data_IF_428896253297
#
_entry.id   IF_428896253297
#
_cell.length_a   1.000
_cell.length_b   1.000
_cell.length_c   1.000
_cell.angle_alpha   90.00
_cell.angle_beta   90.00
_cell.angle_gamma   90.00
#
_symmetry.space_group_name_H-M   'P 1'
#
loop_
_entity.id
_entity.type
_entity.pdbx_description
1 polymer ?
#
# COMPACT_ATOMS: atom_id res chain seq x y z
N UNK A 1 -30.50 50.97 2.16
CA UNK A 1 -29.77 50.36 3.39
C UNK A 1 -29.56 49.18 3.15
N UNK A 2 -28.82 48.24 2.33
CA UNK A 2 -28.94 46.83 2.08
C UNK A 2 -28.34 46.20 2.95
N UNK A 3 -28.32 45.46 3.91
CA UNK A 3 -27.56 44.45 4.27
C UNK A 3 -27.24 43.35 3.15
N UNK A 4 -25.95 43.39 3.04
CA UNK A 4 -25.27 42.01 2.77
C UNK A 4 -25.60 40.99 3.60
N UNK A 5 -25.92 39.77 3.19
CA UNK A 5 -26.13 38.73 3.97
C UNK A 5 -24.61 37.87 3.69
N UNK A 6 -23.64 37.61 4.19
CA UNK A 6 -22.91 36.90 3.82
C UNK A 6 -22.63 35.89 4.83
N UNK A 7 -22.72 34.37 3.48
CA UNK A 7 -23.33 32.88 4.64
C UNK A 7 -21.73 32.81 5.37
N UNK A 8 -22.03 32.42 6.61
CA UNK A 8 -21.20 32.13 7.24
C UNK A 8 -20.58 30.56 6.83
N UNK A 9 -19.01 31.01 6.38
CA UNK A 9 -18.50 29.40 6.05
C UNK A 9 -18.62 28.51 7.12
N UNK A 10 -19.42 27.55 7.10
CA UNK A 10 -19.12 26.19 8.07
C UNK A 10 -17.67 26.03 7.91
N UNK A 11 -17.15 26.25 9.18
CA UNK A 11 -15.85 26.20 9.43
C UNK A 11 -16.00 24.28 9.63
N UNK A 12 -15.31 23.70 8.55
CA UNK A 12 -15.24 22.01 8.95
C UNK A 12 -13.48 22.33 9.24
N UNK A 13 -13.02 22.07 11.11
CA UNK A 13 -12.25 21.51 11.83
C UNK A 13 -11.28 20.60 10.49
N UNK A 14 -11.08 20.95 9.53
CA UNK A 14 -10.12 20.21 8.89
C UNK A 14 -8.72 20.48 9.06
N UNK A 15 -8.01 19.77 9.38
CA UNK A 15 -6.97 20.55 9.62
C UNK A 15 -5.91 20.51 8.34
N UNK A 16 -6.21 21.84 8.28
CA UNK A 16 -5.12 22.15 6.90
C UNK A 16 -3.60 22.22 7.04
N UNK A 17 -2.78 21.23 7.01
CA UNK A 17 -1.32 21.72 6.82
C UNK A 17 -0.70 23.12 6.18
N UNK A 18 -0.11 24.03 7.02
CA UNK A 18 0.20 25.39 6.66
C UNK A 18 1.02 25.23 5.08
N UNK A 19 0.35 25.86 4.23
CA UNK A 19 0.44 25.64 2.68
C UNK A 19 1.80 25.68 2.37
N UNK A 20 2.44 26.40 3.12
CA UNK A 20 4.29 26.41 2.79
C UNK A 20 4.61 25.01 3.01
N UNK A 21 4.52 24.64 4.48
CA UNK A 21 4.59 23.37 4.89
C UNK A 21 4.29 22.69 3.62
N UNK A 22 2.75 22.70 2.83
CA UNK A 22 2.36 21.86 1.99
C UNK A 22 3.46 21.48 0.86
N UNK A 23 3.73 23.01 0.27
CA UNK A 23 4.15 22.79 -0.89
C UNK A 23 6.20 22.53 -0.52
N UNK A 24 6.38 22.05 0.13
CA UNK A 24 7.88 21.74 0.61
C UNK A 24 7.58 20.06 0.48
N UNK A 25 6.76 20.01 1.11
CA UNK A 25 6.71 18.75 1.28
C UNK A 25 6.50 18.29 0.36
N UNK A 26 5.65 18.41 -0.44
CA UNK A 26 4.74 18.15 -1.96
C UNK A 26 6.07 18.05 -2.88
N UNK A 27 6.98 18.99 -2.78
CA UNK A 27 8.20 18.87 -3.51
C UNK A 27 9.24 17.66 -3.05
N UNK A 28 9.06 17.46 -2.18
CA UNK A 28 10.11 16.22 -1.34
C UNK A 28 9.47 14.53 -2.21
N UNK A 29 8.28 15.03 -1.78
CA UNK A 29 7.60 13.43 -2.06
C UNK A 29 7.20 13.37 -3.87
N UNK A 30 7.23 14.76 -4.54
CA UNK A 30 7.52 14.06 -6.17
C UNK A 30 9.35 13.27 -6.33
N UNK A 31 9.91 14.27 -5.65
CA UNK A 31 10.80 13.42 -6.21
C UNK A 31 11.49 11.91 -5.27
N UNK A 32 10.17 11.12 -4.73
CA UNK A 32 10.41 10.21 -4.02
C UNK A 32 10.21 8.97 -5.23
N UNK A 33 11.46 7.81 -4.64
CA UNK A 33 10.86 6.58 -5.25
C UNK A 33 9.75 5.75 -4.96
N UNK A 34 9.32 6.17 -3.98
CA UNK A 34 7.82 5.61 -3.32
C UNK A 34 6.36 6.48 -3.77
N UNK A 35 5.31 5.74 -3.91
CA UNK A 35 4.37 6.50 -3.95
C UNK A 35 3.91 7.27 -2.21
N UNK A 36 3.60 8.48 -2.45
CA UNK A 36 3.73 8.80 -1.05
C UNK A 36 2.14 9.80 -1.11
N UNK A 37 1.30 9.41 0.22
CA UNK A 37 -0.16 10.03 -0.17
C UNK A 37 0.11 10.64 1.83
N UNK A 38 -1.04 11.21 1.55
CA UNK A 38 -1.76 11.45 2.85
C UNK A 38 -3.49 11.65 3.21
N UNK A 39 -3.87 10.76 3.83
CA UNK A 39 -5.28 11.06 4.34
C UNK A 39 -5.80 11.16 5.38
N UNK A 40 -6.64 12.03 5.93
CA UNK A 40 -7.30 12.96 6.96
C UNK A 40 -7.63 11.76 7.75
N UNK A 41 -7.75 12.23 9.14
CA UNK A 41 -8.61 11.28 9.94
C UNK A 41 -9.64 10.24 9.65
N UNK A 42 -10.12 10.19 8.47
CA UNK A 42 -11.08 10.38 8.36
C UNK A 42 -10.86 8.90 7.15
N UNK A 43 -9.61 8.54 6.65
CA UNK A 43 -9.21 8.49 5.85
C UNK A 43 -9.51 8.82 4.15
N UNK A 44 -9.96 9.64 4.06
CA UNK A 44 -9.59 10.56 2.85
C UNK A 44 -8.59 10.65 2.36
N UNK A 45 -8.16 10.68 1.32
CA UNK A 45 -6.85 10.95 0.55
C UNK A 45 -7.18 12.80 0.39
N UNK A 46 -5.66 13.41 1.14
CA UNK A 46 -5.69 14.69 0.96
C UNK A 46 -4.81 15.18 -0.15
N UNK A 47 -4.12 14.21 -0.34
CA UNK A 47 -2.55 14.30 -1.18
C UNK A 47 -1.89 12.65 -1.47
N UNK A 48 -1.39 12.53 -3.01
CA UNK A 48 -0.80 11.81 -3.58
C UNK A 48 -0.15 12.14 -4.29
N UNK A 49 1.38 11.82 -4.31
CA UNK A 49 2.56 12.49 -5.59
C UNK A 49 2.02 12.00 -6.78
N UNK A 50 2.49 11.92 -8.28
CA UNK A 50 2.64 11.74 -9.32
C UNK A 50 2.85 10.58 -9.69
N UNK A 51 3.69 9.61 -8.49
CA UNK A 51 4.33 8.42 -9.35
C UNK A 51 2.85 7.30 -8.83
N UNK A 52 2.19 7.84 -7.67
CA UNK A 52 1.50 7.08 -7.08
C UNK A 52 0.07 6.97 -7.86
N UNK A 53 -0.36 8.30 -8.47
CA UNK A 53 -1.43 8.65 -9.49
C UNK A 53 -0.81 7.87 -10.81
N UNK A 54 0.17 7.63 -11.29
CA UNK A 54 0.78 7.11 -12.67
C UNK A 54 0.75 5.75 -12.34
N UNK A 55 1.00 5.04 -11.04
CA UNK A 55 1.13 3.76 -10.74
C UNK A 55 -0.31 2.90 -10.77
N UNK A 56 -1.12 3.82 -9.83
CA UNK A 56 -2.57 3.66 -9.78
C UNK A 56 -3.51 3.76 -11.41
N UNK A 57 -3.19 4.39 -12.25
CA UNK A 57 -4.05 4.94 -13.39
C UNK A 57 -4.45 5.95 -12.94
N UNK A 58 -4.57 6.47 -12.46
CA UNK A 58 -5.62 7.74 -11.75
C UNK A 58 -4.79 8.79 -12.20
N UNK A 59 -6.22 10.10 -12.66
CA UNK A 59 -5.95 11.80 -12.04
C UNK A 59 -6.02 11.71 -10.73
N UNK A 60 -4.75 13.32 -10.66
CA UNK A 60 -5.42 14.10 -9.09
C UNK A 60 -6.84 14.21 -8.77
N UNK A 61 -8.09 14.13 -9.63
CA UNK A 61 -9.54 14.01 -9.56
C UNK A 61 -10.42 13.20 -9.15
N UNK A 62 -9.59 12.18 -9.69
CA UNK A 62 -9.99 10.59 -9.19
C UNK A 62 -9.61 10.04 -7.36
N UNK A 63 -9.52 10.64 -6.89
CA UNK A 63 -8.78 10.28 -5.61
C UNK A 63 -8.90 11.25 -4.48
N UNK A 64 -8.43 12.86 -4.75
CA UNK A 64 -8.59 13.57 -4.03
C UNK A 64 -10.16 13.71 -3.10
N UNK A 65 -9.92 13.54 -1.92
CA UNK A 65 -11.42 13.54 -0.78
C UNK A 65 -11.94 12.53 -0.87
N UNK A 66 -11.29 11.03 -1.66
CA UNK A 66 -12.07 10.14 -1.33
C UNK A 66 -11.64 9.16 -0.52
N UNK A 67 -12.43 8.06 0.29
CA UNK A 67 -11.56 7.06 0.85
C UNK A 67 -11.57 5.76 0.01
N UNK A 68 -10.74 4.96 0.49
CA UNK A 68 -9.96 3.77 -0.64
C UNK A 68 -11.18 2.68 -0.77
N UNK A 69 -12.74 2.84 -0.11
CA UNK A 69 -13.99 2.12 -0.80
C UNK A 69 -14.22 2.61 -2.10
N UNK A 70 -14.13 3.74 -2.39
CA UNK A 70 -14.34 4.66 -3.78
C UNK A 70 -13.54 4.27 -5.19
N UNK A 71 -12.37 4.04 -4.59
CA UNK A 71 -11.33 3.45 -5.67
C UNK A 71 -11.04 2.28 -6.13
N UNK A 72 -10.74 2.15 -7.49
CA UNK A 72 -10.59 0.74 -8.19
C UNK A 72 -10.21 -0.27 -7.35
N UNK A 73 -8.93 -0.09 -6.32
CA UNK A 73 -8.80 -1.25 -5.25
C UNK A 73 -10.03 -1.02 -3.80
N UNK A 74 -11.04 -0.38 -4.07
CA UNK A 74 -11.95 -0.04 -2.73
C UNK A 74 -12.66 -2.13 -1.99
N UNK A 75 -12.61 -2.90 -2.90
CA UNK A 75 -12.81 -3.99 -2.49
C UNK A 75 -11.77 -4.72 -0.82
N UNK A 76 -10.78 -4.02 -1.44
CA UNK A 76 -9.38 -4.06 0.22
C UNK A 76 -9.18 -3.47 0.81
N UNK A 77 -10.27 -2.07 0.73
CA UNK A 77 -10.22 -0.91 1.81
C UNK A 77 -10.19 -1.54 3.20
N UNK A 78 -11.10 -2.73 3.38
CA UNK A 78 -10.74 -2.72 4.92
C UNK A 78 -9.48 -3.30 5.39
N UNK A 79 -8.70 -3.66 4.71
CA UNK A 79 -7.16 -4.14 5.11
C UNK A 79 -6.47 -2.77 5.24
N UNK A 80 -6.16 -1.86 4.64
CA UNK A 80 -5.90 -0.22 4.37
C UNK A 80 -6.16 0.38 5.33
N UNK A 81 -7.63 0.19 5.64
CA UNK A 81 -8.31 1.14 7.02
C UNK A 81 -7.82 0.55 8.32
N UNK A 82 -7.49 -0.68 8.40
CA UNK A 82 -6.61 -1.51 9.67
C UNK A 82 -5.46 -1.28 9.84
N UNK A 83 -4.47 -0.93 8.31
CA UNK A 83 -3.59 -0.59 8.51
C UNK A 83 -3.64 1.04 9.00
N UNK A 84 -4.09 1.81 8.33
CA UNK A 84 -4.46 3.48 8.50
C UNK A 84 -4.77 3.55 9.89
N UNK A 85 -5.74 2.76 10.93
CA UNK A 85 -5.48 2.65 12.34
C UNK A 85 -4.54 2.30 13.37
N UNK A 86 -3.83 1.38 12.67
CA UNK A 86 -2.86 0.91 13.46
C UNK A 86 -1.86 1.64 13.88
N UNK A 87 -1.65 3.08 12.08
CA UNK A 87 -0.42 3.69 12.05
C UNK A 87 -0.91 5.06 13.12
N UNK A 88 -2.09 5.14 13.49
CA UNK A 88 -2.86 6.49 14.06
C UNK A 88 -2.81 6.19 15.66
N UNK A 89 -2.49 4.83 15.50
CA UNK A 89 -2.32 3.88 17.22
C UNK A 89 -0.65 3.95 17.46
N UNK A 90 -0.04 4.26 16.41
CA UNK A 90 1.71 4.41 16.36
C UNK A 90 1.59 3.00 16.10
N UNK A 91 1.15 1.82 16.00
CA UNK A 91 1.50 0.66 15.73
C UNK A 91 1.72 0.83 14.46
N UNK A 92 3.49 0.70 14.70
CA UNK A 92 4.25 0.83 12.54
C UNK A 92 4.58 -0.43 12.60
N UNK A 93 4.47 -0.64 11.22
CA UNK A 93 4.85 -2.31 10.56
C UNK A 93 4.87 -1.91 9.03
N UNK A 94 5.45 -2.96 8.39
CA UNK A 94 4.93 -3.00 6.71
C UNK A 94 4.11 -4.08 6.66
N UNK A 95 3.27 -3.55 5.68
CA UNK A 95 2.26 -4.53 5.36
C UNK A 95 2.31 -4.82 3.86
N UNK A 96 1.81 -5.93 3.20
CA UNK A 96 2.19 -6.30 1.85
C UNK A 96 0.33 -6.79 1.30
N UNK A 97 -0.08 -6.11 0.59
CA UNK A 97 -1.82 -5.98 0.20
C UNK A 97 -1.60 -5.98 -1.21
N UNK A 98 -2.80 -6.94 -1.83
CA UNK A 98 -3.43 -6.79 -2.87
C UNK A 98 -3.81 -5.56 -3.42
N UNK A 99 -3.55 -4.92 -4.66
CA UNK A 99 -4.13 -3.88 -5.19
C UNK A 99 -4.98 -4.02 -6.86
N UNK A 100 -5.39 -3.05 -7.01
CA UNK A 100 -5.71 -2.99 -8.27
C UNK A 100 -5.83 -1.61 -8.98
N UNK A 101 -5.52 -1.61 -9.96
CA UNK A 101 -5.22 -0.35 -10.82
C UNK A 101 -6.26 -0.14 -11.34
N UNK A 102 -6.93 1.02 -11.95
CA UNK A 102 -8.28 1.71 -12.79
C UNK A 102 -8.31 0.95 -13.81
N UNK A 103 -7.54 -0.08 -14.55
CA UNK A 103 -7.71 -0.84 -15.76
C UNK A 103 -7.74 -2.07 -15.26
N UNK A 104 -7.90 -2.17 -14.08
CA UNK A 104 -8.25 -3.64 -13.35
C UNK A 104 -6.82 -4.34 -13.48
N UNK A 105 -5.85 -4.21 -13.44
CA UNK A 105 -4.09 -4.36 -13.55
C UNK A 105 -4.55 -5.28 -11.82
N UNK A 106 -4.05 -6.32 -11.48
CA UNK A 106 -3.50 -6.68 -10.12
C UNK A 106 -1.99 -6.22 -10.27
N UNK A 107 -1.81 -6.10 -8.80
CA UNK A 107 -0.34 -5.95 -8.83
C UNK A 107 -0.47 -5.44 -7.03
N UNK A 108 0.29 -5.64 -6.51
CA UNK A 108 1.08 -5.80 -4.79
C UNK A 108 1.33 -4.06 -4.32
N UNK A 109 0.50 -3.86 -3.43
CA UNK A 109 1.23 -2.46 -2.74
C UNK A 109 1.97 -2.96 -1.05
N UNK A 110 3.18 -2.93 -1.20
CA UNK A 110 3.78 -3.19 0.17
C UNK A 110 4.42 -1.36 0.61
N UNK A 111 3.46 -1.08 2.04
CA UNK A 111 3.21 0.04 2.61
C UNK A 111 3.80 0.17 3.97
N UNK A 112 4.30 1.01 4.16
CA UNK A 112 4.24 1.51 5.44
C UNK A 112 3.68 3.04 5.77
N UNK A 113 2.78 2.93 6.97
CA UNK A 113 2.47 4.07 7.13
C UNK A 113 2.99 5.16 8.80
N UNK A 114 2.98 6.15 8.88
CA UNK A 114 3.33 6.91 9.87
C UNK A 114 2.17 7.66 10.41
N UNK A 115 1.69 8.14 11.33
CA UNK A 115 0.61 9.23 12.03
C UNK A 115 1.45 10.43 11.27
N UNK A 116 0.41 11.34 11.08
CA UNK A 116 0.56 12.65 11.02
C UNK A 116 0.09 13.29 12.35
N UNK A 117 0.89 14.35 12.51
CA UNK A 117 1.07 14.51 14.07
C UNK A 117 1.36 16.29 13.99
N UNK A 118 0.35 17.35 14.91
CA UNK A 118 0.58 18.57 14.74
C UNK A 118 1.91 18.90 16.04
N UNK A 119 2.29 19.83 15.96
CA UNK A 119 2.73 19.97 17.25
C UNK A 119 2.76 19.83 18.31
N UNK A 120 1.07 19.55 19.05
CA UNK A 120 1.10 18.98 20.52
C UNK A 120 1.05 17.64 20.53
N UNK A 121 1.61 17.22 19.49
CA UNK A 121 1.38 15.49 19.12
C UNK A 121 -0.01 14.88 19.09
N UNK A 122 -0.47 15.76 18.46
CA UNK A 122 -2.33 15.58 17.74
C UNK A 122 -2.07 14.78 16.67
N UNK A 123 -2.64 13.61 16.31
CA UNK A 123 -2.52 12.79 15.50
C UNK A 123 -3.86 13.18 14.52
N UNK A 124 -4.04 13.36 13.37
CA UNK A 124 -4.44 14.24 12.21
C UNK A 124 -4.89 13.59 10.96
N UNK A 125 -4.01 12.19 10.88
CA UNK A 125 -4.86 11.47 9.75
C UNK A 125 -2.89 10.53 9.38
N UNK A 126 -2.70 10.05 8.40
CA UNK A 126 -1.82 9.72 8.08
C UNK A 126 -0.70 9.61 7.07
N UNK A 127 0.53 9.59 6.78
CA UNK A 127 1.12 9.52 5.46
C UNK A 127 1.16 8.05 5.35
N UNK A 128 1.42 7.92 4.14
CA UNK A 128 1.54 6.08 3.80
C UNK A 128 2.51 6.40 2.92
N UNK A 129 3.70 5.55 2.24
CA UNK A 129 4.68 5.18 2.03
C UNK A 129 4.55 3.84 1.20
N UNK A 130 4.40 3.88 -0.28
CA UNK A 130 4.15 2.66 -0.90
C UNK A 130 4.89 2.10 -2.18
N UNK A 131 5.23 0.98 -2.60
CA UNK A 131 5.81 0.42 -3.28
C UNK A 131 5.14 -0.95 -3.90
N UNK A 132 4.89 -0.42 -5.08
CA UNK A 132 3.72 -1.00 -5.95
C UNK A 132 4.67 -2.05 -6.67
N UNK A 133 4.27 -3.01 -6.96
CA UNK A 133 4.89 -3.85 -7.88
C UNK A 133 3.96 -4.91 -8.59
N UNK A 134 4.13 -5.72 -9.38
CA UNK A 134 3.69 -6.66 -10.14
C UNK A 134 4.28 -7.98 -9.46
N UNK A 135 4.25 -9.17 -9.42
CA UNK A 135 4.55 -10.71 -8.93
C UNK A 135 5.60 -11.09 -9.08
N UNK A 136 6.68 -10.63 -10.68
CA UNK A 136 7.99 -10.99 -10.85
C UNK A 136 9.19 -9.77 -10.26
N UNK A 137 8.16 -8.54 -9.60
CA UNK A 137 8.94 -7.51 -8.84
C UNK A 137 9.31 -7.74 -7.67
N UNK A 138 7.86 -8.78 -7.04
CA UNK A 138 7.67 -9.14 -5.57
C UNK A 138 8.80 -10.11 -5.79
N UNK A 139 9.10 -11.12 -6.61
CA UNK A 139 9.58 -12.45 -6.20
C UNK A 139 11.04 -11.82 -6.31
N UNK A 140 11.76 -11.39 -7.61
CA UNK A 140 12.55 -10.55 -7.16
C UNK A 140 13.09 -10.22 -5.82
N UNK A 141 12.46 -9.03 -5.21
CA UNK A 141 12.63 -8.16 -4.33
C UNK A 141 13.00 -9.33 -2.97
N UNK A 142 11.98 -10.34 -2.66
CA UNK A 142 12.27 -11.41 -1.72
C UNK A 142 13.08 -12.26 -2.00
N UNK A 143 13.78 -12.73 -2.85
CA UNK A 143 14.76 -13.34 -3.38
C UNK A 143 15.83 -12.57 -3.16
N UNK A 144 15.86 -11.41 -3.18
CA UNK A 144 17.61 -10.39 -2.88
C UNK A 144 17.61 -10.70 -1.78
N UNK A 145 19.16 -10.87 -0.91
CA UNK A 145 19.82 -10.60 0.33
C UNK A 145 19.06 -9.58 1.14
N UNK A 146 18.72 -8.54 0.44
CA UNK A 146 18.40 -7.53 0.72
C UNK A 146 17.14 -7.00 1.06
N UNK A 147 16.38 -8.00 1.75
CA UNK A 147 15.25 -8.51 2.09
C UNK A 147 14.19 -7.26 2.65
N UNK A 148 13.27 -6.85 2.63
CA UNK A 148 11.93 -6.43 2.96
C UNK A 148 11.75 -6.96 3.97
N UNK A 149 11.94 -8.52 4.00
CA UNK A 149 11.16 -8.85 5.37
C UNK A 149 11.55 -8.28 6.75
N UNK A 150 11.32 -7.72 6.76
CA UNK A 150 11.05 -7.01 8.36
C UNK A 150 10.90 -8.06 9.46
N UNK A 151 10.80 -7.89 10.53
CA UNK A 151 10.24 -8.58 11.52
C UNK A 151 8.76 -8.54 11.42
N UNK A 152 8.60 -7.50 11.74
CA UNK A 152 7.35 -6.77 11.01
C UNK A 152 6.09 -6.80 9.75
N UNK A 153 6.81 -7.50 8.89
CA UNK A 153 5.90 -7.99 7.74
C UNK A 153 4.25 -8.44 8.42
N UNK A 154 3.27 -7.81 8.12
CA UNK A 154 2.11 -8.24 7.83
C UNK A 154 1.84 -8.78 6.28
N UNK A 155 0.79 -9.88 5.77
CA UNK A 155 0.72 -9.90 4.64
C UNK A 155 -0.95 -10.37 4.85
N UNK A 156 -1.05 -9.44 3.50
CA UNK A 156 -2.77 -9.82 3.50
C UNK A 156 -3.09 -9.66 1.94
N UNK A 157 -2.24 -10.52 1.32
CA UNK A 157 -2.47 -11.05 0.28
C UNK A 157 -3.49 -12.41 -0.47
N UNK A 158 -4.77 -12.28 -0.52
CA UNK A 158 -5.44 -13.23 -1.70
C UNK A 158 -4.26 -14.06 -1.90
N UNK A 159 -3.90 -15.25 -2.09
CA UNK A 159 -3.84 -16.23 -2.35
C UNK A 159 -3.81 -16.96 -3.53
N UNK A 160 -5.24 -17.13 -3.91
CA UNK A 160 -6.44 -18.22 -4.49
C UNK A 160 -6.51 -17.35 -5.64
N UNK A 161 -7.14 -15.78 -4.87
CA UNK A 161 -7.52 -15.09 -6.63
C UNK A 161 -5.96 -15.20 -7.27
N UNK A 162 -4.80 -15.28 -6.76
CA UNK A 162 -3.78 -14.90 -7.33
C UNK A 162 -3.31 -16.12 -8.35
N UNK A 163 -3.24 -17.30 -7.64
CA UNK A 163 -3.21 -18.88 -8.33
C UNK A 163 -4.04 -18.94 -9.43
N UNK A 164 -5.07 -18.21 -9.37
CA UNK A 164 -6.59 -18.36 -10.76
C UNK A 164 -5.72 -17.27 -11.44
N UNK A 165 -5.09 -16.45 -11.29
CA UNK A 165 -5.02 -15.28 -12.57
C UNK A 165 -3.50 -16.04 -12.92
N UNK A 166 -2.68 -16.53 -12.19
CA UNK A 166 -1.32 -16.99 -13.18
C UNK A 166 -1.38 -18.21 -13.85
N UNK A 167 -2.01 -18.09 -14.91
CA UNK A 167 -2.39 -19.28 -15.63
C UNK A 167 -1.08 -20.03 -16.11
N UNK A 168 0.20 -19.69 -16.11
CA UNK A 168 1.17 -20.16 -16.32
C UNK A 168 2.37 -20.86 -15.39
N UNK A 169 1.64 -20.94 -14.20
CA UNK A 169 3.17 -21.81 -13.31
C UNK A 169 2.71 -23.02 -12.99
N UNK A 170 3.81 -24.13 -13.36
CA UNK A 170 3.72 -25.54 -13.00
C UNK A 170 2.87 -25.50 -11.73
N UNK A 171 2.14 -26.93 -11.36
CA UNK A 171 2.11 -27.17 -9.94
C UNK A 171 3.10 -26.63 -8.96
N UNK A 172 3.96 -26.85 -9.04
CA UNK A 172 4.84 -26.99 -8.00
C UNK A 172 5.65 -25.72 -7.76
N UNK A 173 5.98 -24.58 -8.21
CA UNK A 173 5.67 -23.50 -8.72
C UNK A 173 4.20 -22.51 -7.63
N UNK A 174 3.37 -23.36 -8.22
CA UNK A 174 2.17 -22.72 -7.44
C UNK A 174 2.08 -23.34 -6.37
N UNK A 175 2.48 -24.47 -5.25
CA UNK A 175 2.40 -24.75 -4.01
C UNK A 175 3.44 -24.10 -3.19
N UNK A 176 4.44 -23.87 -4.06
CA UNK A 176 6.16 -22.76 -3.31
C UNK A 176 5.36 -21.90 -3.50
N UNK A 177 5.15 -20.84 -4.47
CA UNK A 177 4.24 -19.42 -4.13
C UNK A 177 2.78 -19.54 -3.52
N UNK A 178 2.49 -20.56 -2.98
CA UNK A 178 0.90 -20.50 -1.88
C UNK A 178 1.61 -19.84 -1.00
N UNK A 179 2.61 -21.16 -0.72
CA UNK A 179 3.23 -20.79 1.36
C UNK A 179 3.87 -19.63 1.60
N UNK A 180 4.73 -18.81 -0.11
CA UNK A 180 5.38 -18.10 -0.02
C UNK A 180 5.07 -16.90 0.34
N UNK A 181 3.33 -17.11 -0.19
CA UNK A 181 2.48 -15.69 -0.29
C UNK A 181 2.04 -15.53 1.14
N UNK A 182 1.67 -17.21 2.18
CA UNK A 182 1.31 -17.04 3.56
C UNK A 182 2.41 -16.31 4.49
N UNK A 183 3.78 -15.81 3.95
CA UNK A 183 4.62 -15.77 5.27
C UNK A 183 5.36 -16.96 5.14
N UNK A 184 5.60 -18.12 4.52
CA UNK A 184 6.24 -18.69 5.06
C UNK A 184 7.81 -18.84 4.47
N UNK A 185 9.06 -19.05 5.42
CA UNK A 185 10.11 -18.76 5.13
C UNK A 185 10.54 -20.25 3.74
N UNK A 186 11.45 -20.04 3.15
CA UNK A 186 12.17 -20.89 2.48
C UNK A 186 12.62 -22.75 2.84
N UNK A 187 13.26 -22.31 4.32
CA UNK A 187 13.55 -23.01 5.67
C UNK A 187 12.22 -23.99 6.10
N UNK A 188 10.78 -23.43 6.06
CA UNK A 188 9.74 -23.92 6.24
C UNK A 188 8.76 -24.51 4.86
N UNK A 189 9.04 -24.43 4.21
CA UNK A 189 8.32 -24.42 3.07
C UNK A 189 8.68 -25.58 2.16
N UNK A 190 10.27 -25.59 2.37
CA UNK A 190 10.75 -27.32 2.03
C UNK A 190 10.26 -28.22 2.78
N UNK A 191 10.14 -28.30 3.69
CA UNK A 191 9.38 -29.89 4.80
C UNK A 191 7.86 -29.87 4.14
N UNK A 192 7.35 -29.02 3.67
CA UNK A 192 5.89 -29.02 4.13
C UNK A 192 6.02 -29.38 2.84
N UNK A 193 6.73 -29.05 1.76
CA UNK A 193 6.73 -29.55 0.08
C UNK A 193 7.53 -31.36 0.22
N UNK A 194 8.30 -31.42 0.94
CA UNK A 194 8.96 -32.58 0.70
C UNK A 194 10.49 -32.70 -0.36
N UNK A 195 10.67 -30.89 -0.27
CA UNK A 195 12.48 -30.47 -1.03
C UNK A 195 12.59 -30.31 -0.77
N UNK A 196 14.25 -29.86 -1.03
CA UNK A 196 15.22 -28.96 -0.53
C UNK A 196 14.92 -27.10 -0.70
N UNK A 197 15.21 -26.57 0.18
CA UNK A 197 15.66 -25.54 0.54
C UNK A 197 16.12 -24.48 -1.28
N UNK A 198 16.81 -25.71 -1.75
CA UNK A 198 17.29 -24.97 -2.89
C UNK A 198 16.07 -25.21 -4.03
N UNK A 199 15.57 -26.45 -4.20
CA UNK A 199 14.70 -26.53 -5.18
C UNK A 199 13.75 -25.87 -4.57
N UNK A 200 12.94 -25.01 -3.51
CA UNK A 200 12.56 -24.38 -3.46
C UNK A 200 12.93 -22.72 -4.15
N UNK A 201 13.73 -22.42 -3.88
CA UNK A 201 14.89 -21.39 -4.09
C UNK A 201 14.63 -21.30 -6.08
N UNK A 202 15.05 -22.03 -6.46
CA UNK A 202 14.99 -22.57 -8.12
C UNK A 202 13.50 -22.52 -8.36
N UNK A 203 12.27 -23.01 -8.14
CA UNK A 203 10.67 -22.77 -8.17
C UNK A 203 10.51 -21.17 -8.34
N UNK A 204 10.98 -20.88 -7.23
CA UNK A 204 10.69 -19.32 -6.33
C UNK A 204 11.30 -18.25 -8.17
N UNK A 205 12.72 -18.93 -8.67
CA UNK A 205 12.87 -18.07 -9.63
C UNK A 205 12.33 -17.93 -10.74
N UNK A 206 11.56 -19.70 -11.34
CA UNK A 206 11.53 -19.65 -11.89
C UNK A 206 9.90 -19.11 -12.64
N UNK A 207 9.25 -18.60 -11.46
CA UNK A 207 8.18 -18.14 -11.55
C UNK A 207 7.93 -16.49 -12.29
N UNK A 208 7.31 -16.58 -13.54
CA UNK A 208 7.88 -15.39 -14.83
C UNK A 208 6.50 -14.65 -15.16
#
# INVERSE_FOLDING_TARGET
>A
MWYYFQPKRLCHNSFMIPEKLLTYTKTIFEYSHSTVYIKDKNFHYQYMNNRGLKQLQLQEKDIMGMPDKALPFGKYAHFYNSHDYSAMEEIIYFQLDDCITKNGEKIFALSHKLPLKDEDGKTHGVIGFTKFMNLHQLMNNLNSKNTFLTPNLKINVNVDDWLKTTINLSRREMEVLYYFLQGKSIKLIAPLLHITERTVIFHLNNIK
#
